data_IF_651251242423
#
_entry.id   IF_651251242423
#
_cell.length_a   1.000
_cell.length_b   1.000
_cell.length_c   1.000
_cell.angle_alpha   90.00
_cell.angle_beta   90.00
_cell.angle_gamma   90.00
#
_symmetry.space_group_name_H-M   'P 1'
#
loop_
_entity.id
_entity.type
_entity.pdbx_description
1 polymer ?
#
# COMPACT_ATOMS: atom_id res chain seq x y z
N UNK A 1 -51.81 19.30 33.41
CA UNK A 1 -51.33 18.52 34.43
C UNK A 1 -49.76 19.34 35.12
N UNK A 2 -49.78 20.31 35.68
CA UNK A 2 -48.46 21.01 36.26
C UNK A 2 -47.38 20.03 36.98
N UNK A 3 -46.35 20.06 36.90
CA UNK A 3 -45.38 20.67 37.72
C UNK A 3 -43.87 19.97 37.31
N UNK A 4 -43.17 21.08 37.24
CA UNK A 4 -41.58 21.39 36.74
C UNK A 4 -40.99 20.70 38.34
N UNK A 5 -39.70 20.28 38.55
CA UNK A 5 -39.43 20.54 39.63
C UNK A 5 -37.43 19.89 39.05
N UNK A 6 -36.54 21.25 38.31
CA UNK A 6 -35.79 21.14 38.62
C UNK A 6 -34.99 20.50 39.75
N UNK A 7 -33.52 19.71 39.98
CA UNK A 7 -32.46 20.40 40.84
C UNK A 7 -31.65 19.26 40.50
N UNK A 8 -30.69 19.80 40.59
CA UNK A 8 -28.87 20.12 40.90
C UNK A 8 -27.63 19.26 39.69
N UNK A 9 -27.33 19.94 38.83
CA UNK A 9 -26.42 20.51 38.39
C UNK A 9 -25.05 18.72 39.12
N UNK A 10 -24.45 18.10 38.41
CA UNK A 10 -22.88 17.81 37.91
C UNK A 10 -22.65 16.75 37.61
N UNK A 11 -22.07 16.65 36.32
CA UNK A 11 -21.30 15.77 35.61
C UNK A 11 -21.28 16.47 34.48
N UNK A 12 -20.74 17.38 33.52
CA UNK A 12 -20.15 17.71 32.13
C UNK A 12 -18.48 17.42 32.36
N UNK A 13 -17.94 16.56 31.28
CA UNK A 13 -16.49 16.76 31.66
C UNK A 13 -15.62 16.55 32.33
N UNK A 14 -14.65 15.64 31.80
CA UNK A 14 -14.08 15.70 30.37
C UNK A 14 -13.95 14.45 29.75
N UNK A 15 -14.71 14.58 28.84
CA UNK A 15 -14.03 14.17 27.46
C UNK A 15 -13.04 14.36 26.69
N UNK A 16 -12.17 13.86 27.74
CA UNK A 16 -10.64 14.53 27.04
C UNK A 16 -9.64 12.98 27.11
N UNK A 17 -9.73 11.87 27.36
CA UNK A 17 -8.61 10.78 27.17
C UNK A 17 -9.16 9.82 26.41
N UNK A 18 -9.98 9.97 25.00
CA UNK A 18 -9.95 9.59 24.04
C UNK A 18 -9.49 10.20 22.87
N UNK A 19 -8.51 11.19 22.97
CA UNK A 19 -7.97 11.77 21.45
C UNK A 19 -6.55 10.96 21.01
N UNK A 20 -5.81 10.51 22.13
CA UNK A 20 -4.81 10.11 21.71
C UNK A 20 -4.87 8.72 20.79
N UNK A 21 -6.02 7.91 20.49
CA UNK A 21 -5.48 6.82 19.31
C UNK A 21 -5.92 6.64 18.04
N UNK A 22 -6.12 7.96 17.58
CA UNK A 22 -6.39 8.08 16.02
C UNK A 22 -5.17 8.84 15.50
N UNK A 23 -4.04 8.88 16.02
CA UNK A 23 -2.82 9.52 15.43
C UNK A 23 -2.02 8.81 14.68
N UNK A 24 -2.24 7.73 14.43
CA UNK A 24 -1.04 6.44 13.27
C UNK A 24 -1.94 5.77 12.50
N UNK A 25 -2.71 6.76 11.56
CA UNK A 25 -2.59 6.11 9.78
C UNK A 25 -1.83 5.13 9.69
N UNK A 26 -1.95 4.11 8.68
CA UNK A 26 -1.23 2.91 8.57
C UNK A 26 -0.23 3.80 7.82
N UNK A 27 0.84 3.54 7.38
CA UNK A 27 1.78 3.59 5.99
C UNK A 27 0.99 3.66 5.16
N UNK A 28 0.49 4.88 4.23
CA UNK A 28 -0.16 4.50 2.54
C UNK A 28 1.10 5.26 1.76
N UNK A 29 1.06 4.71 0.72
CA UNK A 29 2.18 5.28 -0.52
C UNK A 29 1.61 6.41 -0.34
N UNK A 30 -0.01 7.03 -0.50
CA UNK A 30 0.06 7.97 -0.47
C UNK A 30 0.82 9.37 1.22
N UNK A 31 0.99 8.55 2.36
CA UNK A 31 1.54 9.30 3.41
C UNK A 31 3.07 9.18 3.53
N UNK A 32 3.44 7.65 2.88
CA UNK A 32 4.92 8.09 2.55
C UNK A 32 5.53 9.41 1.33
N UNK A 33 4.85 9.90 0.03
CA UNK A 33 5.00 10.75 -0.64
C UNK A 33 4.57 12.02 -0.07
N UNK A 34 4.19 12.23 0.74
CA UNK A 34 3.72 13.52 1.39
C UNK A 34 5.10 13.46 2.37
N UNK A 35 5.29 13.14 3.08
CA UNK A 35 6.17 12.75 3.95
C UNK A 35 7.49 12.85 3.00
N UNK A 36 7.81 12.52 2.40
CA UNK A 36 9.12 12.56 1.09
C UNK A 36 8.87 13.61 0.06
N UNK A 37 8.07 14.49 -0.17
CA UNK A 37 8.34 15.00 -1.30
C UNK A 37 9.50 16.53 -1.41
N UNK A 38 9.20 16.91 -0.44
CA UNK A 38 10.57 17.85 0.00
C UNK A 38 11.75 17.29 0.01
N UNK A 39 12.03 16.60 0.21
CA UNK A 39 12.94 15.22 0.07
C UNK A 39 13.29 14.59 -1.18
N UNK A 40 12.38 13.87 -1.67
CA UNK A 40 12.48 13.93 -3.79
C UNK A 40 13.12 15.04 -4.54
N UNK A 41 12.38 16.44 -4.04
CA UNK A 41 12.25 17.88 -4.71
C UNK A 41 13.71 17.97 -4.65
N UNK A 42 14.13 17.92 -3.64
CA UNK A 42 16.02 18.28 -3.25
C UNK A 42 17.24 16.89 -3.71
N UNK A 43 16.38 15.79 -3.88
CA UNK A 43 17.97 15.06 -3.33
C UNK A 43 17.76 14.43 -5.10
N UNK A 44 16.76 14.17 -5.83
CA UNK A 44 16.27 13.48 -6.56
C UNK A 44 15.57 14.23 -7.76
N UNK A 45 16.20 15.34 -8.00
CA UNK A 45 15.87 16.16 -8.68
C UNK A 45 16.68 15.17 -10.09
N UNK A 46 15.55 15.44 -11.69
CA UNK A 46 16.21 14.73 -12.63
C UNK A 46 16.21 13.53 -12.90
N UNK A 47 15.62 12.58 -11.58
CA UNK A 47 14.73 11.26 -11.41
C UNK A 47 13.40 10.85 -12.16
N UNK A 48 13.76 10.35 -13.45
CA UNK A 48 12.42 10.09 -14.24
C UNK A 48 11.37 9.29 -12.94
N UNK A 49 10.56 9.61 -12.66
CA UNK A 49 9.32 8.96 -11.96
C UNK A 49 8.78 7.28 -12.62
N UNK A 50 8.48 6.40 -11.76
CA UNK A 50 7.90 5.12 -11.93
C UNK A 50 8.64 4.52 -12.06
N UNK A 51 8.81 2.41 -12.08
CA UNK A 51 9.39 2.14 -11.85
C UNK A 51 10.25 1.65 -10.63
N UNK A 52 9.55 2.30 -9.64
CA UNK A 52 10.14 2.48 -8.06
C UNK A 52 11.69 3.38 -8.45
N UNK A 53 11.99 3.75 -9.47
CA UNK A 53 13.12 5.09 -9.60
C UNK A 53 12.88 6.27 -8.27
N UNK A 54 11.70 6.60 -8.02
CA UNK A 54 11.87 7.82 -7.05
C UNK A 54 12.53 7.08 -5.71
N UNK A 55 11.80 5.70 -5.17
CA UNK A 55 11.67 4.97 -4.36
C UNK A 55 13.54 4.71 -4.28
N UNK A 56 13.98 3.95 -5.09
CA UNK A 56 15.52 3.81 -5.37
C UNK A 56 16.34 5.05 -4.89
N UNK A 57 15.67 6.29 -5.06
CA UNK A 57 16.56 7.50 -5.14
C UNK A 57 16.72 7.74 -3.28
N UNK A 58 15.51 7.80 -2.88
CA UNK A 58 15.35 8.54 -1.55
C UNK A 58 15.52 7.06 -0.91
N UNK A 59 15.93 5.81 -1.03
CA UNK A 59 16.67 4.98 -0.35
C UNK A 59 17.91 5.16 -0.50
N UNK A 60 18.79 5.59 -1.47
CA UNK A 60 20.18 5.81 -2.05
C UNK A 60 20.38 7.05 -1.07
N UNK A 61 19.62 8.31 -0.51
CA UNK A 61 19.22 8.82 0.09
C UNK A 61 19.40 8.75 1.69
N UNK A 62 19.29 7.80 1.98
CA UNK A 62 18.08 7.62 3.45
C UNK A 62 19.09 8.08 4.54
N UNK A 63 20.59 8.46 4.10
CA UNK A 63 20.95 9.07 5.62
C UNK A 63 20.72 10.80 5.61
N UNK A 64 20.22 11.48 4.55
CA UNK A 64 20.17 12.63 4.35
C UNK A 64 18.20 13.07 3.95
N UNK A 65 17.81 12.37 4.47
CA UNK A 65 16.27 12.55 4.19
C UNK A 65 15.77 13.37 5.60
N UNK A 66 14.59 13.72 5.65
CA UNK A 66 13.95 14.53 6.72
C UNK A 66 13.86 13.77 7.28
N UNK A 67 13.57 13.41 9.08
CA UNK A 67 13.06 12.73 9.72
C UNK A 67 11.76 12.07 9.70
N UNK A 68 10.76 13.04 9.43
CA UNK A 68 9.27 12.58 8.72
C UNK A 68 9.36 11.56 7.54
N UNK A 69 10.46 11.71 6.66
CA UNK A 69 10.03 11.12 5.65
C UNK A 69 10.70 9.41 5.68
N UNK A 70 11.78 10.11 6.70
CA UNK A 70 12.56 8.17 7.07
C UNK A 70 11.61 7.64 8.05
N UNK A 71 10.72 8.20 8.68
CA UNK A 71 10.23 7.29 9.37
C UNK A 71 8.86 7.00 8.82
N UNK A 72 8.02 7.65 8.11
CA UNK A 72 7.14 6.95 7.42
C UNK A 72 7.47 5.82 5.76
N UNK A 73 8.88 6.83 5.44
CA UNK A 73 9.60 5.71 4.43
C UNK A 73 10.28 4.02 5.20
N UNK A 74 10.49 4.11 6.75
CA UNK A 74 10.62 2.83 7.16
C UNK A 74 9.33 1.90 7.64
N UNK A 75 8.23 2.47 7.91
CA UNK A 75 6.72 1.88 7.82
C UNK A 75 6.43 1.37 6.82
N UNK A 76 6.55 1.93 5.42
CA UNK A 76 6.23 1.43 4.17
C UNK A 76 6.80 0.34 3.65
N UNK A 77 8.37 0.57 4.20
CA UNK A 77 9.50 -0.68 4.13
C UNK A 77 8.89 -2.43 4.73
N UNK A 78 8.29 -1.79 5.99
CA UNK A 78 7.88 -3.30 7.11
C UNK A 78 6.54 -3.57 5.98
N UNK A 79 5.92 -2.85 5.55
CA UNK A 79 4.26 -3.00 4.70
C UNK A 79 5.17 -3.99 3.47
N UNK A 80 5.99 -3.12 2.42
CA UNK A 80 5.97 -3.72 1.62
C UNK A 80 6.92 -5.07 1.53
N UNK A 81 7.42 -5.25 3.04
CA UNK A 81 8.06 -7.02 3.43
C UNK A 81 6.93 -7.98 3.33
N UNK A 82 6.05 -7.63 3.96
CA UNK A 82 4.81 -8.18 4.01
C UNK A 82 4.24 -8.94 2.74
N UNK A 83 3.78 -7.35 2.11
CA UNK A 83 2.82 -7.84 1.05
C UNK A 83 4.44 -8.50 0.16
N UNK A 84 5.46 -8.52 -0.32
CA UNK A 84 6.14 -9.09 -0.89
C UNK A 84 6.35 -10.79 -0.69
N UNK A 85 6.67 -11.23 0.51
CA UNK A 85 6.15 -12.46 0.85
C UNK A 85 5.15 -13.12 0.04
N UNK A 86 4.14 -12.61 0.65
CA UNK A 86 2.55 -12.97 -0.78
C UNK A 86 3.00 -12.84 -2.11
N UNK A 87 3.25 -11.81 -2.27
CA UNK A 87 3.29 -12.03 -4.01
C UNK A 87 4.37 -13.05 -4.76
N UNK A 88 5.26 -13.39 -3.87
CA UNK A 88 6.56 -13.88 -4.05
C UNK A 88 5.70 -15.38 -4.35
N UNK A 89 4.95 -16.08 -3.57
CA UNK A 89 4.40 -17.07 -3.45
C UNK A 89 3.08 -17.38 -4.18
N UNK A 90 2.49 -16.46 -4.41
CA UNK A 90 1.53 -16.36 -5.98
C UNK A 90 2.63 -16.61 -7.28
N UNK A 91 3.22 -15.92 -7.20
CA UNK A 91 4.71 -16.24 -8.37
C UNK A 91 4.31 -17.54 -8.48
N UNK A 92 5.15 -18.08 -7.57
CA UNK A 92 5.74 -19.54 -7.34
C UNK A 92 4.45 -20.64 -7.56
N UNK A 93 3.16 -20.68 -7.23
CA UNK A 93 2.15 -21.09 -7.64
C UNK A 93 1.86 -21.08 -9.34
N UNK A 94 1.29 -19.98 -9.32
CA UNK A 94 1.73 -19.05 -10.97
C UNK A 94 2.69 -19.39 -12.03
N UNK A 95 3.41 -20.23 -11.65
CA UNK A 95 5.38 -19.76 -12.26
C UNK A 95 4.30 -21.20 -13.73
N UNK A 96 4.02 -22.40 -13.46
CA UNK A 96 3.60 -23.09 -14.60
C UNK A 96 2.63 -23.04 -16.09
N UNK A 97 1.15 -22.04 -15.11
CA UNK A 97 1.02 -21.42 -16.20
C UNK A 97 1.72 -19.86 -17.10
N UNK A 98 2.49 -19.60 -16.13
CA UNK A 98 3.48 -18.30 -16.51
C UNK A 98 4.53 -18.96 -17.59
N UNK A 99 4.56 -20.27 -17.20
CA UNK A 99 5.67 -20.21 -18.46
C UNK A 99 5.05 -20.95 -19.94
N UNK A 100 3.79 -21.85 -19.81
CA UNK A 100 2.86 -22.07 -20.15
C UNK A 100 1.84 -21.06 -21.65
N UNK A 101 1.59 -19.84 -20.64
CA UNK A 101 0.81 -19.24 -21.40
C UNK A 101 1.22 -17.36 -21.51
N UNK A 102 2.33 -17.40 -20.57
CA UNK A 102 2.78 -15.76 -20.74
C UNK A 102 4.33 -16.09 -20.71
N UNK A 103 5.05 -16.89 -21.30
CA UNK A 103 6.27 -16.74 -21.55
C UNK A 103 7.37 -15.79 -22.51
N UNK A 104 6.14 -14.98 -23.30
CA UNK A 104 7.03 -14.10 -24.15
C UNK A 104 6.67 -12.99 -23.37
N UNK A 105 5.79 -13.14 -22.70
CA UNK A 105 5.89 -11.81 -21.66
C UNK A 105 6.40 -10.54 -21.00
N UNK A 106 7.33 -9.68 -21.61
CA UNK A 106 8.51 -9.12 -20.75
C UNK A 106 7.74 -8.94 -18.73
N UNK A 107 8.62 -9.28 -17.85
CA UNK A 107 8.24 -8.51 -16.63
C UNK A 107 7.97 -7.48 -16.53
N UNK A 108 7.66 -7.12 -15.27
CA UNK A 108 7.06 -5.77 -14.80
C UNK A 108 6.12 -5.16 -15.14
N UNK A 109 6.01 -4.13 -14.44
CA UNK A 109 4.35 -3.25 -14.93
C UNK A 109 3.40 -3.99 -14.68
N UNK A 110 3.05 -4.87 -14.15
CA UNK A 110 2.12 -6.05 -13.88
C UNK A 110 1.51 -6.78 -15.02
N UNK A 111 2.06 -6.83 -16.34
CA UNK A 111 1.94 -7.49 -17.85
C UNK A 111 1.77 -8.51 -17.44
N UNK A 112 2.13 -9.77 -16.76
CA UNK A 112 2.44 -11.32 -16.44
C UNK A 112 1.36 -11.51 -15.93
N UNK A 113 0.54 -10.42 -14.81
CA UNK A 113 -0.55 -10.76 -14.16
C UNK A 113 -1.96 -10.32 -14.99
N UNK A 114 -1.78 -9.25 -15.92
CA UNK A 114 -2.64 -8.69 -17.04
C UNK A 114 -2.90 -10.17 -17.90
N UNK A 115 -1.38 -10.61 -18.52
CA UNK A 115 -1.62 -12.17 -19.29
C UNK A 115 -2.57 -13.38 -18.53
N UNK A 116 -1.91 -13.79 -17.06
CA UNK A 116 -2.64 -14.14 -16.32
C UNK A 116 -4.39 -13.84 -16.43
N UNK A 117 -4.67 -13.13 -16.35
CA UNK A 117 -5.85 -12.86 -15.94
C UNK A 117 -6.68 -12.62 -17.67
N UNK A 118 -6.10 -12.76 -18.75
CA UNK A 118 -6.66 -12.55 -20.14
C UNK A 118 -6.70 -14.02 -20.34
N UNK A 119 -6.11 -15.02 -20.14
CA UNK A 119 -6.07 -16.20 -19.91
C UNK A 119 -6.78 -17.33 -19.08
N UNK A 120 -7.01 -16.82 -17.95
CA UNK A 120 -7.86 -16.97 -16.93
C UNK A 120 -8.44 -18.13 -17.04
N UNK A 121 -9.59 -18.67 -18.29
CA UNK A 121 -10.38 -20.37 -18.43
C UNK A 121 -9.18 -21.22 -18.64
N UNK A 122 -8.15 -21.00 -18.88
CA UNK A 122 -7.21 -22.09 -19.19
C UNK A 122 -6.05 -22.17 -18.21
N UNK A 123 -6.27 -21.37 -17.14
CA UNK A 123 -5.28 -21.60 -15.90
C UNK A 123 -5.71 -23.02 -14.88
N UNK A 124 -4.30 -23.14 -14.16
CA UNK A 124 -4.75 -24.03 -13.10
C UNK A 124 -5.43 -23.80 -12.30
N UNK A 125 -6.58 -23.90 -11.36
CA UNK A 125 -7.54 -23.50 -10.59
C UNK A 125 -6.83 -22.88 -9.55
N UNK A 126 -5.35 -23.27 -8.59
CA UNK A 126 -4.83 -22.53 -7.39
C UNK A 126 -4.33 -21.52 -7.81
N UNK A 127 -4.09 -20.87 -9.40
CA UNK A 127 -3.51 -19.83 -9.99
C UNK A 127 -4.41 -19.28 -10.58
N UNK A 128 -5.96 -19.65 -11.17
CA UNK A 128 -7.14 -18.96 -11.55
C UNK A 128 -7.32 -18.06 -10.25
N UNK A 129 -7.81 -18.90 -9.19
CA UNK A 129 -7.97 -18.25 -7.58
C UNK A 129 -7.21 -16.85 -7.50
N UNK A 130 -5.55 -17.24 -7.26
CA UNK A 130 -4.92 -16.22 -7.00
C UNK A 130 -5.22 -14.82 -7.61
N UNK A 131 -5.34 -15.04 -9.03
CA UNK A 131 -5.67 -13.92 -10.07
C UNK A 131 -6.34 -13.15 -10.14
N UNK A 132 -8.07 -13.98 -9.43
CA UNK A 132 -9.09 -13.12 -9.48
C UNK A 132 -9.00 -12.90 -8.51
N UNK A 133 -8.65 -13.06 -7.16
CA UNK A 133 -8.41 -12.16 -5.93
C UNK A 133 -7.55 -10.86 -6.24
N UNK A 134 -6.16 -10.92 -7.26
CA UNK A 134 -5.67 -9.86 -7.08
C UNK A 134 -6.38 -8.77 -8.35
N UNK A 135 -7.43 -9.69 -9.44
CA UNK A 135 -7.90 -8.77 -10.01
C UNK A 135 -8.75 -7.96 -9.78
N UNK A 136 -9.45 -8.66 -9.01
CA UNK A 136 -11.20 -8.17 -8.33
C UNK A 136 -10.80 -6.59 -7.85
N UNK A 137 -9.90 -6.23 -7.38
CA UNK A 137 -9.85 -4.64 -6.92
C UNK A 137 -10.28 -4.06 -8.16
N UNK A 138 -9.96 -4.40 -9.32
CA UNK A 138 -9.79 -3.18 -10.51
C UNK A 138 -11.35 -2.93 -11.25
N UNK A 139 -12.72 -3.59 -10.51
CA UNK A 139 -14.12 -3.63 -10.86
C UNK A 139 -15.35 -2.61 -10.26
N UNK A 140 -14.00 -1.51 -9.32
CA UNK A 140 -15.19 -0.45 -8.73
C UNK A 140 -14.78 0.62 -9.58
N UNK A 141 -15.56 0.77 -10.45
CA UNK A 141 -15.83 1.92 -10.81
C UNK A 141 -17.74 2.13 -11.42
#
# INVERSE_FOLDING_TARGET
MFALRNRSLALVAPLALAVSVFASAPASAQGVWEACEADVAKLCEGVEPGNGRILSCIYAHENSISEKCGEEFADFGDLLDAVFFEVATAFATCAPDLEKHCSDVAAGGGRLLTCLHDVQPKLEPECGAIVDELTGFADEE
#
